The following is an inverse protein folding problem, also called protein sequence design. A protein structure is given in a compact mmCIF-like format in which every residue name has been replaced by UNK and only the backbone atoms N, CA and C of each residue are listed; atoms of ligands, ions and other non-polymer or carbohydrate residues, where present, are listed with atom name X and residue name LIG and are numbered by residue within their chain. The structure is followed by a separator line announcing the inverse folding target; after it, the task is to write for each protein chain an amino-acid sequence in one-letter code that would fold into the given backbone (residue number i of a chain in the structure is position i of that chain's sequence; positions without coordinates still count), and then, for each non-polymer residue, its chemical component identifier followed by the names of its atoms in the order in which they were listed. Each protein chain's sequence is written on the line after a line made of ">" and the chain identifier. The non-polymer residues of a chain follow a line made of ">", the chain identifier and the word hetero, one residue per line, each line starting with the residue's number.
data_IF_060031814289
#
_entry.id   IF_060031814289
#
_cell.length_a   1.000
_cell.length_b   1.000
_cell.length_c   1.000
_cell.angle_alpha   90.00
_cell.angle_beta   90.00
_cell.angle_gamma   90.00
#
_symmetry.space_group_name_H-M   'P 1'
#
loop_
_entity.id
_entity.type
_entity.pdbx_description
1 polymer ?
#
# COMPACT_ATOMS: atom_id res chain seq x y z
N UNK A 1 -2.07 -15.92 31.33
CA UNK A 1 -2.02 -14.81 30.04
C UNK A 1 -2.41 -15.43 28.43
N UNK A 2 -3.52 -15.38 28.33
CA UNK A 2 -4.24 -16.37 27.14
C UNK A 2 -4.76 -15.63 26.18
N UNK A 3 -5.80 -14.82 26.98
CA UNK A 3 -6.80 -14.16 26.58
C UNK A 3 -7.14 -12.92 26.08
N UNK A 4 -5.92 -12.23 26.23
CA UNK A 4 -5.34 -11.02 25.60
C UNK A 4 -4.61 -11.00 24.01
N UNK A 5 -4.05 -12.12 24.12
CA UNK A 5 -2.80 -12.16 22.73
C UNK A 5 -3.85 -12.39 21.92
N UNK A 6 -4.60 -13.56 21.83
CA UNK A 6 -6.14 -13.62 21.09
C UNK A 6 -6.87 -12.51 20.46
N UNK A 7 -7.29 -11.59 20.99
CA UNK A 7 -7.98 -10.89 21.00
C UNK A 7 -7.01 -9.55 20.27
N UNK A 8 -5.78 -9.57 20.27
CA UNK A 8 -4.97 -8.65 19.70
C UNK A 8 -4.56 -9.33 18.47
N UNK A 9 -4.10 -10.54 18.13
CA UNK A 9 -4.07 -11.03 16.83
C UNK A 9 -5.28 -11.13 15.62
N UNK A 10 -6.34 -11.20 16.50
CA UNK A 10 -7.76 -10.64 15.68
C UNK A 10 -8.19 -9.20 15.16
N UNK A 11 -7.66 -8.26 16.05
CA UNK A 11 -7.58 -7.04 15.32
C UNK A 11 -6.24 -6.92 14.42
N UNK A 12 -5.25 -7.73 14.28
CA UNK A 12 -4.48 -7.32 13.45
C UNK A 12 -4.90 -8.12 12.30
N UNK A 13 -5.59 -9.17 12.00
CA UNK A 13 -5.99 -9.83 11.23
C UNK A 13 -7.10 -9.17 10.18
N UNK A 14 -7.92 -8.45 11.10
CA UNK A 14 -9.15 -7.66 10.57
C UNK A 14 -8.59 -6.06 10.07
N UNK A 15 -7.60 -5.82 10.58
CA UNK A 15 -6.74 -4.35 10.43
C UNK A 15 -6.24 -5.15 8.52
N UNK A 16 -5.69 -6.07 8.80
CA UNK A 16 -4.79 -6.61 7.36
C UNK A 16 -5.66 -6.71 6.18
N UNK A 17 -7.14 -7.28 6.64
CA UNK A 17 -8.02 -7.70 5.38
C UNK A 17 -8.66 -6.53 5.29
N UNK A 18 -9.07 -5.07 5.98
CA UNK A 18 -9.19 -3.83 5.64
C UNK A 18 -8.31 -3.29 4.74
N UNK A 19 -6.55 -3.33 4.81
CA UNK A 19 -6.11 -2.88 3.87
C UNK A 19 -5.84 -3.79 2.77
N UNK A 20 -6.19 -4.83 2.75
CA UNK A 20 -6.29 -5.93 1.42
C UNK A 20 -7.13 -5.16 0.67
N UNK A 21 -8.38 -5.07 1.31
CA UNK A 21 -9.82 -4.24 0.49
C UNK A 21 -9.42 -3.26 -0.10
N UNK A 22 -8.75 -2.28 0.74
CA UNK A 22 -8.36 -0.84 0.69
C UNK A 22 -7.37 -1.07 -0.95
N UNK A 23 -6.41 -1.63 -0.63
CA UNK A 23 -5.76 -2.12 -2.01
C UNK A 23 -6.36 -2.43 -3.09
N UNK A 24 -7.13 -3.04 -2.94
CA UNK A 24 -7.78 -3.90 -4.63
C UNK A 24 -9.02 -2.64 -5.13
N UNK A 25 -9.50 -1.94 -4.26
CA UNK A 25 -10.22 -1.29 -4.68
C UNK A 25 -9.11 -0.04 -5.54
N UNK A 26 -9.00 0.19 -4.51
CA UNK A 26 -7.50 1.50 -5.15
C UNK A 26 -7.06 1.35 -6.47
N UNK A 27 -6.55 -0.41 -6.43
CA UNK A 27 -6.18 -0.67 -7.96
C UNK A 27 -7.46 -0.65 -9.30
N UNK A 28 -8.76 -0.82 -8.74
CA UNK A 28 -9.87 -0.46 -9.57
C UNK A 28 -9.58 1.30 -10.30
N UNK A 29 -9.56 1.58 -8.82
CA UNK A 29 -9.94 3.30 -9.54
C UNK A 29 -8.95 3.40 -9.85
N UNK A 30 -7.65 3.24 -10.42
CA UNK A 30 -6.51 3.63 -11.11
C UNK A 30 -7.00 3.57 -12.51
N UNK A 31 -7.57 2.00 -12.31
CA UNK A 31 -8.14 1.62 -13.92
C UNK A 31 -8.75 2.83 -14.83
N UNK A 32 -9.49 3.12 -13.57
CA UNK A 32 -10.67 4.06 -14.22
C UNK A 32 -9.70 5.37 -14.16
N UNK A 33 -8.92 5.61 -13.69
CA UNK A 33 -8.20 6.79 -13.85
C UNK A 33 -8.71 8.03 -12.87
N UNK A 34 -9.70 7.51 -11.96
CA UNK A 34 -9.82 8.38 -10.65
C UNK A 34 -8.69 8.41 -9.46
N UNK A 35 -7.54 8.98 -10.04
CA UNK A 35 -5.89 8.57 -9.65
C UNK A 35 -6.30 9.36 -8.19
N UNK A 36 -6.99 10.33 -7.57
CA UNK A 36 -6.99 10.97 -6.44
C UNK A 36 -7.92 10.09 -5.53
N UNK A 37 -9.24 9.19 -5.48
CA UNK A 37 -9.84 8.23 -5.10
C UNK A 37 -9.07 7.48 -4.68
N UNK A 38 -7.99 6.60 -5.68
CA UNK A 38 -7.02 5.63 -5.43
C UNK A 38 -5.87 6.07 -4.56
N UNK A 39 -5.26 7.45 -4.60
CA UNK A 39 -4.79 7.57 -3.61
C UNK A 39 -5.00 7.64 -1.97
N UNK A 40 -6.14 8.02 -1.90
CA UNK A 40 -6.78 8.29 -0.50
C UNK A 40 -7.12 6.28 0.20
N UNK A 41 -7.60 5.69 -0.77
CA UNK A 41 -7.40 4.00 -0.80
C UNK A 41 -6.28 3.86 -0.16
N UNK A 42 -4.91 3.91 -1.23
CA UNK A 42 -4.03 3.33 -0.75
C UNK A 42 -2.94 3.84 0.50
N UNK A 43 -3.36 5.44 1.13
CA UNK A 43 -3.24 5.92 2.11
C UNK A 43 -3.62 5.09 3.52
N UNK A 44 -5.08 4.41 3.44
CA UNK A 44 -5.53 3.88 4.10
C UNK A 44 -4.88 2.43 3.97
N UNK A 45 -4.93 1.66 2.95
CA UNK A 45 -3.73 0.72 3.67
C UNK A 45 -2.33 0.60 3.77
N UNK A 46 -2.16 1.59 3.66
CA UNK A 46 -0.65 2.35 4.31
C UNK A 46 -0.85 2.33 5.58
N UNK A 47 -1.90 2.86 6.54
CA UNK A 47 -2.26 3.16 7.85
C UNK A 47 -2.36 1.94 8.39
N UNK A 48 -3.21 0.92 7.49
CA UNK A 48 -3.43 -0.48 8.66
C UNK A 48 -2.37 -1.63 8.43
N UNK A 49 -1.35 -1.35 7.58
CA UNK A 49 -0.14 -2.35 7.09
C UNK A 49 0.74 -1.87 6.83
N UNK A 50 1.55 -1.09 7.06
CA UNK A 50 2.54 -0.20 6.91
C UNK A 50 3.58 -0.84 6.47
N UNK A 51 3.73 -2.12 6.57
CA UNK A 51 4.81 -2.92 5.57
C UNK A 51 4.58 -3.67 4.68
N UNK A 52 3.54 -3.26 4.18
CA UNK A 52 3.55 -3.94 2.72
C UNK A 52 4.06 -3.70 1.59
N UNK A 53 5.24 -3.50 1.03
CA UNK A 53 5.52 -2.86 -0.19
C UNK A 53 4.82 -2.63 -1.13
N UNK A 54 3.87 -3.73 -2.13
CA UNK A 54 2.81 -3.66 -2.58
C UNK A 54 1.87 -2.26 -2.48
N UNK A 55 1.42 -1.56 -1.09
CA UNK A 55 0.87 -0.64 -1.02
C UNK A 55 1.42 0.94 -0.97
N UNK A 56 2.70 0.56 -0.73
CA UNK A 56 4.03 1.96 -1.14
C UNK A 56 3.99 1.83 -2.68
N UNK A 57 4.15 0.59 -3.56
CA UNK A 57 4.41 0.68 -4.64
C UNK A 57 3.07 0.99 -5.67
N UNK A 58 1.92 0.99 -5.17
CA UNK A 58 0.94 1.61 -5.85
C UNK A 58 0.22 2.76 -5.17
N UNK A 59 0.52 3.06 -4.08
CA UNK A 59 0.70 4.60 -3.88
C UNK A 59 2.14 5.57 -4.72
N UNK A 60 3.06 5.35 -5.05
CA UNK A 60 4.17 5.56 -5.92
C UNK A 60 3.54 5.91 -7.36
N UNK A 61 2.68 4.61 -7.71
CA UNK A 61 1.92 4.55 -9.63
C UNK A 61 1.37 5.85 -9.30
N UNK A 62 0.20 5.95 -8.14
CA UNK A 62 -0.87 6.82 -7.84
C UNK A 62 -0.43 8.26 -7.99
N UNK A 63 0.69 8.77 -7.20
CA UNK A 63 1.42 9.84 -7.06
C UNK A 63 2.04 10.32 -8.82
N UNK A 64 2.75 9.31 -9.54
CA UNK A 64 3.38 9.40 -10.95
C UNK A 64 2.38 10.13 -11.51
N UNK A 65 1.14 8.85 -11.70
CA UNK A 65 -0.25 9.04 -12.41
C UNK A 65 -0.64 10.56 -12.11
N UNK A 66 -0.38 11.45 -10.79
CA UNK A 66 -0.92 13.08 -10.48
C UNK A 66 0.13 13.74 -11.18
N UNK A 67 1.32 13.50 -11.31
CA UNK A 67 2.21 14.52 -11.79
C UNK A 67 3.12 14.45 -10.81
N UNK A 68 2.95 13.65 -9.21
CA UNK A 68 2.97 14.51 -8.24
C UNK A 68 4.74 13.76 -7.50
N UNK A 69 5.36 14.27 -8.42
CA UNK A 69 6.97 13.34 -8.95
C UNK A 69 7.60 13.14 -7.41
N UNK A 70 8.07 13.90 -6.74
CA UNK A 70 8.94 13.87 -5.17
C UNK A 70 7.97 13.36 -4.45
N UNK A 71 6.45 13.23 -4.27
CA UNK A 71 6.25 12.23 -3.13
C UNK A 71 5.81 10.31 -4.00
N UNK A 72 6.02 10.75 -5.30
CA UNK A 72 6.13 9.28 -6.08
C UNK A 72 7.64 8.65 -5.54
N UNK A 73 8.49 9.37 -5.42
CA UNK A 73 9.90 8.89 -5.27
C UNK A 73 10.07 8.40 -3.91
N UNK A 74 9.32 9.09 -2.89
CA UNK A 74 8.88 9.05 -1.81
C UNK A 74 8.49 7.70 -1.56
N UNK A 75 7.77 7.09 -2.23
CA UNK A 75 6.86 5.56 -1.53
C UNK A 75 7.40 5.02 -2.33
N UNK A 76 8.44 5.47 -2.94
CA UNK A 76 9.40 4.38 -4.15
C UNK A 76 10.37 3.94 -3.47
N UNK A 77 11.53 4.60 -2.74
CA UNK A 77 12.03 4.70 -1.96
C UNK A 77 11.66 3.97 -0.55
N UNK A 78 10.13 3.33 -0.17
CA UNK A 78 9.81 3.23 0.83
C UNK A 78 9.55 1.55 0.25
N UNK A 79 9.49 1.53 -0.42
CA UNK A 79 9.02 0.09 -1.20
C UNK A 79 10.23 -0.79 -1.49
N UNK A 80 11.74 0.00 -1.61
CA UNK A 80 12.82 -0.74 -1.88
C UNK A 80 13.33 -0.85 -0.62
N UNK A 81 12.73 0.11 0.66
CA UNK A 81 13.43 -0.45 1.89
C UNK A 81 12.59 -1.28 2.35
N UNK A 82 11.39 -1.44 2.17
CA UNK A 82 10.55 -2.91 2.52
C UNK A 82 11.28 -4.20 2.05
N UNK A 83 11.09 -4.29 1.22
CA UNK A 83 11.83 -5.36 0.02
C UNK A 83 12.08 -5.23 -1.36
N UNK A 84 13.45 -5.10 -0.93
CA UNK A 84 14.63 -4.21 -2.21
C UNK A 84 14.99 -5.23 -3.03
N UNK A 85 14.52 -6.90 -3.38
CA UNK A 85 15.21 -7.90 -4.06
C UNK A 85 13.81 -8.06 -4.97
N UNK A 86 12.44 -7.98 -4.01
CA UNK A 86 11.14 -8.03 -4.85
C UNK A 86 11.21 -6.76 -5.73
N UNK A 87 11.73 -5.76 -5.36
CA UNK A 87 11.73 -4.05 -6.30
C UNK A 87 11.80 -4.25 -7.12
N UNK A 88 13.31 -4.72 -7.43
CA UNK A 88 14.30 -4.48 -8.15
C UNK A 88 13.83 -5.37 -9.56
N UNK A 89 12.99 -6.51 -9.14
CA UNK A 89 12.68 -7.21 -9.77
C UNK A 89 10.85 -6.92 -10.54
N UNK A 90 10.49 -6.28 -10.21
CA UNK A 90 9.20 -5.32 -10.31
C UNK A 90 9.73 -4.08 -11.09
N UNK A 91 10.96 -3.41 -11.00
CA UNK A 91 11.26 -2.29 -11.66
C UNK A 91 11.95 -2.74 -13.33
N UNK A 92 12.44 -3.61 -12.97
CA UNK A 92 13.44 -4.23 -14.12
C UNK A 92 12.14 -5.19 -15.34
N UNK A 93 11.11 -5.29 -14.98
CA UNK A 93 10.10 -5.94 -16.07
C UNK A 93 9.11 -4.80 -17.10
#
# INVERSE_FOLDING_TARGET
>A
MSDSECSEDSKIEERRKIAIRCNEEGCRLLEKNKNEEARRLFKLAIEFSPNSFEYHYNSALTFYKLNRLDESIEATLKCIELEPEVVIGYMLK
#
